data_IF_598509581353
#
_entry.id   IF_598509581353
#
_cell.length_a   1.000
_cell.length_b   1.000
_cell.length_c   1.000
_cell.angle_alpha   90.00
_cell.angle_beta   90.00
_cell.angle_gamma   90.00
#
_symmetry.space_group_name_H-M   'P 1'
#
loop_
_entity.id
_entity.type
_entity.pdbx_description
1 polymer ?
#
# COMPACT_ATOMS: atom_id res chain seq x y z
N UNK A 1 -18.11 -0.37 10.63
CA UNK A 1 -18.51 -0.31 12.13
C UNK A 1 -19.70 -1.14 12.57
N UNK A 2 -19.62 -1.35 14.17
CA UNK A 2 -20.29 -2.18 14.24
C UNK A 2 -21.03 -1.56 15.55
N UNK A 3 -20.57 -0.04 16.05
CA UNK A 3 -21.82 0.14 17.34
C UNK A 3 -20.92 1.09 17.24
N UNK A 4 -21.82 2.57 17.82
CA UNK A 4 -21.47 3.74 18.52
C UNK A 4 -21.96 4.57 17.83
N UNK A 5 -21.33 5.83 18.22
CA UNK A 5 -21.05 6.93 17.38
C UNK A 5 -20.17 7.08 16.43
N UNK A 6 -21.01 7.79 14.54
CA UNK A 6 -20.32 7.62 13.63
C UNK A 6 -18.76 8.14 13.85
N UNK A 7 -18.29 7.92 12.76
CA UNK A 7 -16.37 8.72 12.14
C UNK A 7 -16.89 9.56 10.72
N UNK A 8 -16.59 10.66 11.20
CA UNK A 8 -16.46 11.17 9.93
C UNK A 8 -14.57 10.82 9.05
N UNK A 9 -14.92 10.80 7.92
CA UNK A 9 -14.15 10.55 6.81
C UNK A 9 -13.98 11.62 5.77
N UNK A 10 -12.12 11.94 5.95
CA UNK A 10 -11.70 12.73 4.44
C UNK A 10 -11.27 11.96 3.77
N UNK A 11 -11.31 12.24 2.29
CA UNK A 11 -10.47 11.07 1.14
C UNK A 11 -10.15 12.39 0.31
N UNK A 12 -8.87 11.88 -0.20
CA UNK A 12 -8.31 12.48 -1.49
C UNK A 12 -8.07 11.91 -2.72
N UNK A 13 -8.56 11.81 -3.57
CA UNK A 13 -8.18 10.65 -4.75
C UNK A 13 -7.50 10.39 -5.22
N UNK A 14 -7.00 9.41 -5.77
CA UNK A 14 -5.14 9.45 -6.16
C UNK A 14 -4.99 9.99 -6.98
N UNK A 15 -5.76 10.74 -8.14
CA UNK A 15 -5.24 12.09 -9.33
C UNK A 15 -4.71 13.15 -8.41
N UNK A 16 -5.53 13.36 -6.82
CA UNK A 16 -4.63 14.51 -6.64
C UNK A 16 -3.49 14.04 -5.47
N UNK A 17 -3.19 12.84 -5.21
CA UNK A 17 -1.86 12.51 -4.60
C UNK A 17 -1.07 13.03 -4.52
N UNK A 18 -0.43 13.44 -5.68
CA UNK A 18 0.59 14.31 -5.70
C UNK A 18 0.83 15.68 -5.24
N UNK A 19 -0.34 16.13 -5.41
CA UNK A 19 -0.69 17.56 -5.23
C UNK A 19 -1.01 17.55 -3.55
N UNK A 20 -1.71 16.53 -2.90
CA UNK A 20 -1.46 16.81 -1.53
C UNK A 20 -0.31 16.20 -1.32
N UNK A 21 0.20 15.23 -1.21
CA UNK A 21 2.13 15.16 -0.90
C UNK A 21 2.54 16.27 -1.09
N UNK A 22 2.51 16.98 -1.92
CA UNK A 22 3.73 18.87 -2.05
C UNK A 22 2.77 19.34 -1.06
N UNK A 23 1.57 19.56 -0.96
CA UNK A 23 1.07 20.76 0.08
C UNK A 23 1.36 20.41 1.42
N UNK A 24 1.12 18.81 1.93
CA UNK A 24 1.68 18.14 3.04
C UNK A 24 3.34 18.62 3.37
N UNK A 25 4.26 18.47 2.93
CA UNK A 25 5.39 18.85 2.81
C UNK A 25 5.87 20.00 3.49
N UNK A 26 5.10 21.16 2.22
CA UNK A 26 5.38 22.51 2.19
C UNK A 26 5.03 22.96 3.77
N UNK A 27 3.89 22.59 4.07
CA UNK A 27 2.65 23.16 5.50
C UNK A 27 3.68 22.23 6.58
N UNK A 28 4.34 21.03 6.69
CA UNK A 28 4.79 20.42 7.66
C UNK A 28 6.50 20.03 7.62
N UNK A 29 7.43 21.38 6.85
CA UNK A 29 8.42 21.32 6.11
C UNK A 29 9.55 20.87 7.62
N UNK A 30 9.21 21.55 8.68
CA UNK A 30 10.18 21.76 9.76
C UNK A 30 10.15 19.56 9.98
N UNK A 31 8.94 19.13 10.15
CA UNK A 31 8.70 18.04 10.38
C UNK A 31 9.19 16.88 9.20
N UNK A 32 9.02 17.13 8.09
CA UNK A 32 9.89 16.52 6.69
C UNK A 32 11.27 16.49 6.85
N UNK A 33 12.09 17.34 7.50
CA UNK A 33 13.19 17.63 7.55
C UNK A 33 14.05 16.31 8.76
N UNK A 34 13.00 16.18 9.48
CA UNK A 34 13.18 15.07 10.66
C UNK A 34 12.93 13.76 10.14
N UNK A 35 11.70 13.39 9.80
CA UNK A 35 11.64 12.40 9.04
C UNK A 35 10.84 12.50 7.89
N UNK A 36 11.77 12.43 6.25
CA UNK A 36 11.90 12.38 5.40
C UNK A 36 10.10 11.22 5.15
N UNK A 37 10.07 10.16 5.53
CA UNK A 37 8.99 9.64 5.37
C UNK A 37 7.42 9.74 6.46
N UNK A 38 7.36 10.87 6.62
CA UNK A 38 6.63 11.27 7.72
C UNK A 38 4.95 10.90 7.23
N UNK A 39 4.55 10.66 5.87
CA UNK A 39 3.33 10.43 5.60
C UNK A 39 3.09 8.64 5.47
N UNK A 40 4.14 7.90 5.77
CA UNK A 40 3.88 6.50 5.85
C UNK A 40 3.54 6.28 7.55
N UNK A 41 3.36 7.52 8.30
CA UNK A 41 3.13 7.85 9.50
C UNK A 41 1.59 7.86 9.46
N UNK A 42 0.54 7.11 10.31
CA UNK A 42 -0.52 7.20 10.28
C UNK A 42 -1.47 8.16 11.45
N UNK A 43 -0.91 9.20 11.97
CA UNK A 43 -1.20 10.04 13.04
C UNK A 43 -0.61 11.22 12.45
N UNK A 44 -0.81 11.37 11.21
CA UNK A 44 -0.97 13.20 10.57
C UNK A 44 -2.56 13.20 10.00
N UNK A 45 -2.80 14.59 10.40
CA UNK A 45 -3.72 14.70 9.86
C UNK A 45 -4.24 16.07 8.96
N UNK A 46 -4.20 16.19 8.14
CA UNK A 46 -4.12 17.83 7.03
C UNK A 46 -6.14 18.23 7.11
N UNK A 47 -5.30 19.55 7.65
CA UNK A 47 -6.93 20.48 7.75
C UNK A 47 -7.75 20.37 6.40
N UNK A 48 -9.18 19.48 6.14
CA UNK A 48 -9.66 19.59 4.90
C UNK A 48 -9.89 20.83 4.33
N UNK A 49 -10.25 22.15 5.34
CA UNK A 49 -10.43 23.08 4.08
C UNK A 49 -9.15 23.72 3.46
N UNK A 50 -7.88 23.68 4.29
CA UNK A 50 -7.21 23.52 3.53
C UNK A 50 -6.77 23.56 2.16
N UNK A 51 -6.81 22.02 2.33
CA UNK A 51 -6.34 20.81 1.34
C UNK A 51 -7.65 21.73 0.07
N UNK A 52 -8.79 21.98 0.18
CA UNK A 52 -9.97 22.70 -0.90
C UNK A 52 -9.41 23.85 -1.03
N UNK A 53 -9.14 24.71 -0.35
CA UNK A 53 -8.34 25.98 -0.65
C UNK A 53 -7.24 26.49 -1.80
N UNK A 54 -6.61 24.93 -1.15
CA UNK A 54 -5.47 24.48 -2.41
C UNK A 54 -5.75 23.99 -3.16
N UNK A 55 -6.73 23.59 -3.32
CA UNK A 55 -7.71 22.95 -4.93
C UNK A 55 -7.16 21.77 -4.92
N UNK A 56 -6.86 20.90 -3.53
CA UNK A 56 -7.39 19.36 -3.60
C UNK A 56 -8.74 19.26 -3.37
N UNK A 57 -9.24 17.55 -4.69
CA UNK A 57 -10.39 17.43 -4.13
C UNK A 57 -10.74 16.68 -2.82
N UNK A 58 -11.51 16.84 -1.96
CA UNK A 58 -11.58 16.26 -0.70
C UNK A 58 -13.07 15.57 -0.71
N UNK A 59 -13.62 14.54 -0.52
CA UNK A 59 -14.42 13.95 -0.78
C UNK A 59 -14.79 13.37 1.36
N UNK A 60 -15.97 13.53 1.84
CA UNK A 60 -16.49 13.73 3.26
C UNK A 60 -17.48 12.94 3.35
N UNK A 61 -17.68 12.32 4.06
CA UNK A 61 -18.56 10.89 4.25
C UNK A 61 -18.55 10.62 6.00
N UNK A 62 -20.12 10.67 6.32
CA UNK A 62 -20.18 9.98 7.55
C UNK A 62 -20.35 8.62 7.85
N UNK A 63 -19.68 7.75 8.13
CA UNK A 63 -20.30 5.89 8.31
C UNK A 63 -20.68 6.22 9.91
N UNK A 64 -21.51 5.47 9.81
CA UNK A 64 -22.68 4.55 11.08
C UNK A 64 -22.46 3.25 10.89
N UNK A 65 -22.62 3.31 12.47
CA UNK A 65 -23.16 1.24 12.75
C UNK A 65 -23.78 0.89 11.35
N UNK A 66 -22.89 -0.72 11.17
CA UNK A 66 -23.87 -0.86 9.56
C UNK A 66 -23.06 -0.81 8.36
N UNK A 67 -22.52 0.37 8.23
CA UNK A 67 -21.35 0.57 6.97
C UNK A 67 -20.08 0.12 7.14
N UNK A 68 -19.79 0.43 5.86
CA UNK A 68 -18.36 -0.30 5.54
C UNK A 68 -17.73 0.91 4.77
N UNK A 69 -16.84 1.70 4.86
CA UNK A 69 -15.74 1.94 4.11
C UNK A 69 -14.60 1.41 3.12
N UNK A 70 -14.68 1.39 2.48
CA UNK A 70 -13.57 0.99 1.33
C UNK A 70 -12.63 1.98 1.11
N UNK A 71 -11.84 2.11 1.09
CA UNK A 71 -10.88 3.11 0.42
C UNK A 71 -9.71 2.58 -1.21
N UNK A 72 -10.18 3.25 -1.68
CA UNK A 72 -9.61 2.84 -3.01
C UNK A 72 -7.89 2.73 -3.50
N UNK A 73 -6.95 1.98 -3.89
CA UNK A 73 -5.85 2.34 -4.05
C UNK A 73 -5.34 3.44 -4.77
N UNK A 74 -4.42 3.93 -3.90
CA UNK A 74 -3.41 5.45 -4.49
C UNK A 74 -4.25 6.16 -3.57
N UNK A 75 -5.24 6.65 -3.06
CA UNK A 75 -6.40 7.29 -2.70
C UNK A 75 -5.55 7.59 -0.50
N UNK A 76 -5.50 9.08 -0.36
CA UNK A 76 -5.54 9.36 1.14
C UNK A 76 -6.43 9.30 1.95
N UNK A 77 -6.46 8.90 2.64
CA UNK A 77 -8.04 9.31 3.69
C UNK A 77 -7.58 9.31 5.22
N UNK A 78 -8.57 9.74 5.94
CA UNK A 78 -8.08 10.48 7.66
C UNK A 78 -9.56 10.43 8.17
N UNK A 79 -10.22 10.19 9.01
CA UNK A 79 -11.27 10.02 9.67
C UNK A 79 -10.95 10.34 11.26
N UNK A 80 -12.07 11.16 11.77
CA UNK A 80 -12.36 11.20 13.33
C UNK A 80 -13.71 10.24 13.57
N UNK A 81 -13.69 10.04 14.93
CA UNK A 81 -14.79 9.77 15.32
C UNK A 81 -15.60 10.56 16.17
N UNK A 82 -16.89 10.69 16.14
CA UNK A 82 -17.67 11.76 16.80
C UNK A 82 -17.90 11.70 18.00
N UNK A 83 -17.66 10.61 18.68
CA UNK A 83 -17.92 9.83 19.91
C UNK A 83 -17.19 8.09 20.17
N UNK A 84 -18.02 7.77 21.39
CA UNK A 84 -17.18 6.14 21.23
C UNK A 84 -18.04 5.37 19.97
N UNK A 85 -16.94 4.53 19.10
CA UNK A 85 -17.78 3.66 18.03
C UNK A 85 -16.46 2.29 18.33
N UNK A 86 -17.06 1.41 17.75
CA UNK A 86 -16.17 -0.08 17.59
C UNK A 86 -16.42 -0.58 16.33
N UNK A 87 -15.28 0.21 15.78
CA UNK A 87 -14.92 -0.43 14.36
C UNK A 87 -13.88 -1.26 14.28
N UNK A 88 -14.36 -2.98 12.86
CA UNK A 88 -12.79 -3.05 12.79
C UNK A 88 -12.39 -3.13 11.30
N UNK A 89 -11.26 -2.95 10.85
CA UNK A 89 -10.97 -2.88 9.60
C UNK A 89 -10.00 -3.95 9.68
N UNK A 90 -10.06 -4.41 7.95
CA UNK A 90 -8.79 -5.51 6.95
C UNK A 90 -7.74 -4.57 6.05
N UNK A 91 -6.57 -5.00 5.81
CA UNK A 91 -6.52 -4.47 4.64
C UNK A 91 -6.47 -5.62 3.30
N UNK A 92 -7.09 -4.97 2.40
CA UNK A 92 -7.53 -5.92 1.20
C UNK A 92 -6.91 -5.26 -0.25
N UNK A 93 -6.25 -6.64 -0.91
CA UNK A 93 -5.75 -6.13 -2.23
C UNK A 93 -6.48 -6.32 -3.26
N UNK A 94 -7.13 -5.22 -3.99
CA UNK A 94 -8.32 -5.46 -5.12
C UNK A 94 -7.36 -5.65 -6.79
N UNK A 95 -8.26 -5.92 -7.46
CA UNK A 95 -7.54 -5.89 -8.88
C UNK A 95 -6.88 -4.31 -9.18
N UNK A 96 -7.56 -3.20 -8.96
CA UNK A 96 -6.65 -2.61 -9.30
C UNK A 96 -5.65 -1.74 -8.51
N UNK A 97 -5.10 -2.83 -7.12
CA UNK A 97 -3.91 -2.10 -6.56
C UNK A 97 -3.18 -2.38 -6.58
N UNK A 98 -2.99 -3.70 -7.87
CA UNK A 98 -2.24 -4.58 -8.44
C UNK A 98 -1.07 -3.82 -9.29
N UNK A 99 -1.52 -2.44 -9.88
CA UNK A 99 -0.38 -1.64 -10.97
C UNK A 99 0.44 -0.24 -10.28
N UNK A 100 -0.18 -0.48 -8.42
CA UNK A 100 0.64 0.50 -7.43
C UNK A 100 1.93 -0.33 -6.34
N UNK A 101 1.82 -1.61 -6.35
CA UNK A 101 2.68 -2.98 -6.48
C UNK A 101 4.48 -2.25 -6.03
N UNK A 102 4.93 -1.78 -7.74
CA UNK A 102 5.97 -1.67 -7.60
C UNK A 102 6.58 -0.15 -7.20
N UNK A 103 5.42 0.79 -6.83
CA UNK A 103 5.81 2.10 -6.31
C UNK A 103 6.19 2.06 -4.51
N UNK A 104 4.98 1.17 -4.23
CA UNK A 104 4.79 0.97 -2.95
C UNK A 104 5.84 0.47 -2.38
N UNK A 105 6.37 -0.98 -2.69
CA UNK A 105 7.45 -1.81 -2.89
C UNK A 105 8.94 -0.90 -2.95
N UNK A 106 8.99 0.07 -3.61
CA UNK A 106 10.26 0.81 -3.57
C UNK A 106 10.49 1.53 -2.42
N UNK A 107 9.03 2.33 -1.79
CA UNK A 107 8.87 3.26 -1.07
C UNK A 107 9.66 2.74 0.45
N UNK A 108 8.68 0.93 0.44
CA UNK A 108 9.17 0.53 1.58
C UNK A 108 10.88 0.00 1.93
N UNK A 109 11.26 -0.27 0.77
CA UNK A 109 12.74 -0.37 0.24
C UNK A 109 13.44 0.57 1.19
N UNK A 110 13.18 1.90 0.76
CA UNK A 110 13.96 2.37 1.23
C UNK A 110 13.72 3.14 2.40
N UNK A 111 12.54 2.62 2.96
CA UNK A 111 12.61 3.01 4.56
C UNK A 111 12.79 1.66 5.41
N UNK A 112 14.14 1.82 5.88
CA UNK A 112 14.53 0.50 6.85
C UNK A 112 14.04 0.35 7.80
N UNK A 113 12.84 0.74 7.95
CA UNK A 113 12.02 0.57 9.66
C UNK A 113 10.89 -0.06 9.43
N UNK A 114 10.26 -0.05 8.00
CA UNK A 114 8.69 -0.51 7.88
C UNK A 114 8.49 -1.22 6.66
N UNK A 115 7.95 -2.20 6.91
CA UNK A 115 8.13 -3.36 6.34
C UNK A 115 6.27 -3.58 5.70
N UNK A 116 5.89 -3.84 4.88
CA UNK A 116 4.34 -4.29 4.14
C UNK A 116 3.85 -4.55 5.13
N UNK A 117 2.43 -4.50 5.32
CA UNK A 117 1.35 -5.11 5.82
C UNK A 117 1.01 -6.42 5.79
N UNK A 118 1.29 -6.75 4.63
CA UNK A 118 1.55 -8.38 3.97
C UNK A 118 2.08 -8.86 3.29
N UNK A 119 3.01 -9.83 3.27
CA UNK A 119 3.89 -10.76 2.31
C UNK A 119 3.41 -9.78 0.91
N UNK A 120 3.60 -8.76 -0.10
CA UNK A 120 3.21 -8.78 -1.84
C UNK A 120 4.08 -9.74 -2.32
N UNK A 121 4.71 -10.60 -2.40
CA UNK A 121 5.26 -11.35 -2.92
C UNK A 121 4.71 -12.77 -2.84
N UNK A 122 4.77 -12.83 -1.24
CA UNK A 122 3.52 -14.19 -1.29
C UNK A 122 2.43 -14.24 -1.73
N UNK A 123 1.64 -13.02 -1.84
CA UNK A 123 0.46 -12.81 -2.17
C UNK A 123 0.39 -13.36 -3.65
N UNK A 124 1.22 -12.75 -4.68
CA UNK A 124 1.32 -12.96 -5.83
C UNK A 124 1.75 -14.27 -6.21
N UNK A 125 2.44 -14.90 -5.50
CA UNK A 125 2.90 -16.28 -5.63
C UNK A 125 1.63 -16.93 -5.33
N UNK A 126 0.86 -16.87 -4.47
CA UNK A 126 -0.21 -17.75 -4.11
C UNK A 126 -1.38 -17.74 -5.06
N UNK A 127 -1.90 -16.13 -5.37
CA UNK A 127 -2.66 -16.10 -6.73
C UNK A 127 -2.02 -16.58 -7.64
N UNK A 128 -0.77 -16.64 -8.44
CA UNK A 128 -0.11 -17.38 -9.78
C UNK A 128 -0.73 -19.08 -9.24
N UNK A 129 -0.31 -19.60 -7.95
CA UNK A 129 -0.76 -21.08 -7.88
C UNK A 129 -2.28 -21.09 -7.94
N UNK A 130 -3.28 -20.32 -7.48
CA UNK A 130 -4.24 -20.40 -7.81
C UNK A 130 -5.43 -20.26 -8.92
N UNK A 131 -4.76 -19.61 -9.73
CA UNK A 131 -5.02 -19.16 -11.04
C UNK A 131 -5.94 -20.04 -12.01
N UNK A 132 -5.52 -21.61 -11.72
CA UNK A 132 -6.34 -22.09 -12.06
C UNK A 132 -7.56 -23.05 -11.49
N UNK A 133 -7.78 -22.44 -10.14
CA UNK A 133 -8.83 -22.81 -9.50
C UNK A 133 -10.32 -21.97 -8.91
N UNK A 134 -9.07 -20.28 -9.00
CA UNK A 134 -9.91 -19.46 -8.95
C UNK A 134 -10.56 -18.47 -10.84
N UNK A 135 -11.73 -18.59 -10.69
CA UNK A 135 -12.65 -18.12 -11.98
C UNK A 135 -12.23 -16.20 -12.08
N UNK A 136 -10.55 -16.27 -11.65
CA UNK A 136 -10.61 -14.53 -12.40
C UNK A 136 -10.59 -14.17 -13.75
N UNK A 137 -10.98 -13.04 -14.21
CA UNK A 137 -11.15 -12.94 -14.78
C UNK A 137 -9.91 -12.60 -16.04
N UNK A 138 -9.67 -12.53 -17.27
CA UNK A 138 -8.55 -12.48 -18.37
C UNK A 138 -7.81 -11.28 -17.56
N UNK A 139 -8.30 -10.08 -17.49
CA UNK A 139 -7.83 -9.21 -17.13
C UNK A 139 -7.18 -9.16 -15.89
N UNK A 140 -7.55 -9.66 -15.06
CA UNK A 140 -6.64 -9.84 -13.42
C UNK A 140 -5.83 -10.58 -13.98
N UNK A 141 -6.07 -11.59 -14.42
CA UNK A 141 -4.58 -12.82 -14.45
C UNK A 141 -3.73 -12.36 -15.38
N UNK A 142 -4.07 -11.39 -16.27
CA UNK A 142 -3.08 -10.51 -17.47
C UNK A 142 -1.96 -9.61 -16.27
N UNK A 143 -2.99 -8.49 -15.05
CA UNK A 143 -2.43 -7.77 -14.94
C UNK A 143 -1.90 -8.74 -13.22
N UNK A 144 -1.45 -9.83 -12.75
CA UNK A 144 -1.24 -10.80 -11.81
C UNK A 144 0.22 -11.59 -12.63
N UNK A 145 -0.15 -11.72 -13.48
CA UNK A 145 1.23 -12.26 -14.17
C UNK A 145 2.46 -11.39 -14.88
N UNK A 146 2.06 -9.76 -15.03
CA UNK A 146 2.86 -9.08 -15.40
C UNK A 146 3.75 -8.52 -13.95
N UNK A 147 2.82 -8.41 -12.68
CA UNK A 147 3.71 -8.54 -11.39
C UNK A 147 4.66 -9.26 -11.28
N UNK A 148 3.91 -10.76 -11.37
CA UNK A 148 4.46 -12.20 -10.91
C UNK A 148 6.01 -11.70 -11.95
N UNK A 149 6.19 -11.71 -12.69
CA UNK A 149 7.07 -11.59 -13.83
C UNK A 149 8.20 -10.11 -13.62
N UNK A 150 7.97 -9.16 -13.46
CA UNK A 150 8.48 -7.84 -12.61
C UNK A 150 9.28 -8.18 -11.16
N UNK A 151 8.41 -9.00 -10.35
CA UNK A 151 9.09 -9.62 -8.85
C UNK A 151 10.36 -10.67 -9.57
N UNK A 152 9.64 -11.89 -10.00
CA UNK A 152 10.61 -12.48 -10.39
C UNK A 152 11.88 -12.47 -11.73
N UNK A 153 11.72 -11.46 -12.34
CA UNK A 153 13.20 -10.77 -12.44
C UNK A 153 14.13 -10.01 -12.21
N UNK A 154 13.58 -9.11 -10.75
CA UNK A 154 14.57 -8.91 -9.59
C UNK A 154 15.15 -9.44 -8.85
N UNK A 155 13.90 -10.78 -8.20
CA UNK A 155 14.67 -12.20 -7.61
C UNK A 155 15.96 -12.17 -8.27
N UNK A 156 15.80 -12.96 -9.67
CA UNK A 156 16.51 -13.49 -10.24
C UNK A 156 18.05 -12.94 -10.57
N UNK A 157 17.74 -11.57 -10.82
CA UNK A 157 18.88 -9.94 -10.90
C UNK A 157 19.54 -10.29 -9.21
N UNK A 158 18.97 -10.26 -8.58
CA UNK A 158 19.46 -10.14 -7.13
C UNK A 158 20.23 -11.47 -6.56
N UNK A 159 19.85 -12.14 -6.74
CA UNK A 159 20.78 -14.02 -6.68
C UNK A 159 21.62 -13.99 -7.48
N UNK A 160 21.35 -13.61 -9.03
CA UNK A 160 22.89 -13.99 -9.67
C UNK A 160 23.80 -12.76 -8.93
N UNK A 161 23.41 -11.47 -8.54
CA UNK A 161 24.56 -10.51 -8.09
C UNK A 161 25.27 -11.26 -6.75
N UNK A 162 24.22 -11.58 -5.57
CA UNK A 162 24.72 -12.19 -4.71
C UNK A 162 25.74 -13.60 -4.83
N UNK A 163 25.12 -14.71 -5.89
CA UNK A 163 26.13 -15.35 -6.62
C UNK A 163 27.52 -15.25 -6.96
N UNK A 164 27.63 -13.98 -7.90
CA UNK A 164 28.69 -13.30 -8.15
C UNK A 164 29.50 -13.21 -7.53
N UNK A 165 29.27 -12.31 -6.38
CA UNK A 165 29.79 -11.63 -5.33
C UNK A 165 30.19 -12.61 -3.80
N UNK A 166 29.55 -13.28 -4.31
CA UNK A 166 29.98 -14.94 -2.93
C UNK A 166 30.13 -15.88 -3.60
N UNK A 167 31.36 -16.18 -4.30
CA UNK A 167 31.61 -17.79 -5.46
C UNK A 167 31.32 -19.11 -4.26
N UNK A 168 31.51 -18.91 -2.78
CA UNK A 168 31.34 -20.09 -2.31
C UNK A 168 29.94 -20.60 -2.18
N UNK A 169 29.75 -21.62 -2.85
CA UNK A 169 28.45 -22.03 -3.27
C UNK A 169 27.96 -22.80 -2.04
N UNK A 170 28.63 -23.87 -1.35
CA UNK A 170 28.68 -24.41 -0.75
C UNK A 170 28.23 -24.55 0.74
N UNK A 171 27.55 -22.97 1.22
CA UNK A 171 27.20 -22.44 2.00
C UNK A 171 25.81 -22.22 2.29
N UNK A 172 25.49 -21.79 0.78
CA UNK A 172 23.81 -21.94 -0.04
C UNK A 172 23.48 -23.06 -0.39
N UNK A 173 23.33 -24.02 -0.54
CA UNK A 173 23.07 -25.37 -1.14
C UNK A 173 22.03 -25.92 -0.32
N UNK A 174 22.20 -25.57 0.92
CA UNK A 174 22.12 -26.29 1.92
C UNK A 174 20.23 -25.83 2.32
N UNK A 175 20.13 -24.57 2.25
CA UNK A 175 18.55 -24.22 1.98
C UNK A 175 17.84 -24.32 1.32
N UNK A 176 16.80 -25.77 0.60
CA UNK A 176 15.73 -25.54 0.10
C UNK A 176 14.79 -24.24 -0.87
N UNK A 177 15.79 -23.63 -1.31
CA UNK A 177 14.71 -22.90 -2.09
C UNK A 177 14.27 -23.90 -3.29
N UNK A 178 12.70 -23.59 -3.09
CA UNK A 178 12.17 -23.72 -3.85
C UNK A 178 11.80 -23.13 -5.01
N UNK A 179 13.02 -23.22 -6.02
CA UNK A 179 12.24 -22.79 -7.39
C UNK A 179 11.27 -23.28 -8.04
N UNK A 180 10.37 -22.43 -8.48
CA UNK A 180 9.29 -23.29 -9.44
C UNK A 180 9.06 -22.71 -10.34
#
# INVERSE_FOLDING_TARGET
MHEGTGKIWYAIPDYHREKFERLTKDKLASRFRQDPNLLLDINIMVDPAYLVENGVHVYRTLQRPGEIILTFPGSYHQGVSVGFNIAEAVNIAIPSWLKHIPTVMKKYMATKEKIPVFPVEWMLIENIRKIKECKFDVEIVQKLKYQYQIFLLKEITERSLIASNFPDKSKYESQNLFIL
#
